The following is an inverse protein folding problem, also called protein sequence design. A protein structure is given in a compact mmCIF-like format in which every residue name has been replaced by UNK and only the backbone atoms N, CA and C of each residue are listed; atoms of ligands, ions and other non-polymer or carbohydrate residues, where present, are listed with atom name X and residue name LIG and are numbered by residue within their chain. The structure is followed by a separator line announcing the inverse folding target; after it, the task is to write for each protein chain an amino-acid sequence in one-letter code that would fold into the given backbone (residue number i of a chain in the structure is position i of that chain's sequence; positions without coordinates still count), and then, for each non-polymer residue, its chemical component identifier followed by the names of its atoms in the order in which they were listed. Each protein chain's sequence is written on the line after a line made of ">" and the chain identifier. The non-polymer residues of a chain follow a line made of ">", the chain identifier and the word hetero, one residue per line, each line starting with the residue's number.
data_IF_008435297561
#
_entry.id   IF_008435297561
#
_cell.length_a   1.000
_cell.length_b   1.000
_cell.length_c   1.000
_cell.angle_alpha   90.00
_cell.angle_beta   90.00
_cell.angle_gamma   90.00
#
_symmetry.space_group_name_H-M   'P 1'
#
loop_
_entity.id
_entity.type
_entity.pdbx_description
1 polymer ?
#
# COMPACT_ATOMS: atom_id res chain seq x y z
N UNK A 1 -18.64 14.41 -22.06
CA UNK A 1 -18.25 15.99 -21.18
C UNK A 1 -17.89 15.46 -19.28
N UNK A 2 -16.94 14.88 -19.00
CA UNK A 2 -16.36 14.79 -17.80
C UNK A 2 -16.26 15.94 -16.66
N UNK A 3 -17.15 15.78 -15.89
CA UNK A 3 -17.16 16.91 -14.98
C UNK A 3 -16.22 17.06 -13.37
N UNK A 4 -15.98 18.39 -13.52
CA UNK A 4 -14.71 18.47 -12.61
C UNK A 4 -14.81 17.75 -11.31
N UNK A 5 -15.36 17.36 -10.67
CA UNK A 5 -15.54 16.63 -9.69
C UNK A 5 -15.02 15.20 -9.92
N UNK A 6 -15.22 14.36 -11.44
CA UNK A 6 -14.14 12.97 -11.50
C UNK A 6 -12.99 13.36 -11.45
N UNK A 7 -12.19 14.90 -12.31
CA UNK A 7 -11.04 14.88 -12.01
C UNK A 7 -10.50 15.22 -10.93
N UNK A 8 -11.15 16.19 -10.06
CA UNK A 8 -10.43 16.39 -8.21
C UNK A 8 -9.95 14.61 -7.73
N UNK A 9 -11.27 13.46 -7.86
CA UNK A 9 -10.98 12.41 -7.25
C UNK A 9 -9.92 11.60 -7.66
N UNK A 10 -10.37 12.07 -9.03
CA UNK A 10 -8.64 11.24 -10.24
C UNK A 10 -7.90 11.57 -9.13
N UNK A 11 -7.49 13.03 -9.16
CA UNK A 11 -6.06 13.72 -8.76
C UNK A 11 -6.00 13.19 -7.07
N UNK A 12 -6.81 12.76 -6.37
CA UNK A 12 -6.22 12.34 -4.90
C UNK A 12 -6.40 10.74 -4.78
N UNK A 13 -6.95 9.90 -5.68
CA UNK A 13 -6.12 8.75 -5.85
C UNK A 13 -4.96 8.69 -6.31
N UNK A 14 -4.73 9.55 -7.48
CA UNK A 14 -3.34 9.72 -7.51
C UNK A 14 -2.20 9.90 -6.77
N UNK A 15 -2.79 11.15 -5.75
CA UNK A 15 -1.57 11.90 -5.22
C UNK A 15 -1.65 10.18 -3.69
N UNK A 16 -2.86 10.14 -3.18
CA UNK A 16 -2.85 9.03 -2.12
C UNK A 16 -1.88 7.76 -3.02
N UNK A 17 -2.19 7.36 -3.74
CA UNK A 17 -1.34 6.52 -4.64
C UNK A 17 0.60 6.40 -4.07
N UNK A 18 1.20 7.67 -4.55
CA UNK A 18 2.54 8.05 -4.48
C UNK A 18 2.54 8.31 -2.88
N UNK A 19 2.09 8.87 -2.46
CA UNK A 19 2.11 9.04 -0.99
C UNK A 19 2.99 7.53 -0.11
N UNK A 20 1.82 6.82 -0.10
CA UNK A 20 1.62 5.33 0.13
C UNK A 20 3.33 4.71 -1.02
N UNK A 21 2.99 4.67 -1.87
CA UNK A 21 4.26 3.77 -2.64
C UNK A 21 5.65 4.82 -2.07
N UNK A 22 5.91 5.74 -1.95
CA UNK A 22 6.67 6.33 -1.41
C UNK A 22 7.16 5.90 0.12
N UNK A 23 6.62 5.89 0.97
CA UNK A 23 6.36 5.14 2.63
C UNK A 23 7.04 3.82 2.37
N UNK A 24 6.02 3.25 1.65
CA UNK A 24 6.22 1.47 1.44
C UNK A 24 8.19 1.17 0.83
N UNK A 25 8.19 2.23 -0.10
CA UNK A 25 9.38 2.12 -0.75
C UNK A 25 10.58 2.49 0.19
N UNK A 26 10.58 3.81 1.09
CA UNK A 26 11.26 3.82 2.09
C UNK A 26 11.03 2.71 3.62
N UNK A 27 10.10 2.51 3.37
CA UNK A 27 10.94 1.15 4.47
C UNK A 27 11.11 -0.02 3.80
N UNK A 28 10.61 -0.53 2.49
CA UNK A 28 11.78 -1.55 1.62
C UNK A 28 13.27 -1.18 1.81
N UNK A 29 14.06 -0.11 1.81
CA UNK A 29 15.14 0.53 1.24
C UNK A 29 15.71 0.41 2.55
N UNK A 30 14.91 0.44 3.95
CA UNK A 30 15.45 0.49 5.08
C UNK A 30 15.96 -1.49 5.87
N UNK A 31 14.96 -2.32 4.70
CA UNK A 31 14.88 -3.57 4.89
C UNK A 31 13.86 -3.99 6.24
N UNK A 32 13.11 -2.99 7.08
CA UNK A 32 12.31 -3.42 7.62
C UNK A 32 10.76 -3.27 7.48
N UNK A 33 9.98 -4.07 8.11
CA UNK A 33 8.78 -4.48 7.87
C UNK A 33 7.57 -4.11 9.52
N UNK A 34 7.44 -2.64 9.82
CA UNK A 34 7.20 -2.48 10.65
C UNK A 34 5.08 -2.60 10.64
N UNK A 35 5.19 -3.14 9.39
CA UNK A 35 3.59 -3.10 8.95
C UNK A 35 3.06 -4.81 9.49
N UNK A 36 4.20 -5.61 9.31
CA UNK A 36 3.71 -7.22 9.28
C UNK A 36 3.42 -7.83 7.82
N UNK A 37 4.04 -7.07 6.60
CA UNK A 37 3.59 -7.94 5.72
C UNK A 37 4.17 -9.55 5.46
N UNK A 38 5.00 -9.56 6.26
CA UNK A 38 5.79 -10.92 6.49
C UNK A 38 5.26 -11.81 7.67
N UNK A 39 4.39 -11.51 8.08
CA UNK A 39 3.80 -12.12 8.96
C UNK A 39 2.71 -12.83 8.40
N UNK A 40 1.88 -12.06 7.37
CA UNK A 40 0.77 -12.41 6.85
C UNK A 40 1.53 -13.29 5.57
N UNK A 41 2.76 -12.68 5.33
CA UNK A 41 3.05 -13.79 3.98
C UNK A 41 3.32 -16.09 4.47
N UNK A 42 4.27 -15.18 5.64
CA UNK A 42 4.11 -16.94 6.68
C UNK A 42 2.84 -17.11 7.18
N UNK A 43 1.86 -16.53 6.96
CA UNK A 43 0.30 -17.30 7.50
C UNK A 43 -0.14 -17.61 6.16
N UNK A 44 0.39 -17.22 5.40
CA UNK A 44 -0.36 -17.94 3.87
C UNK A 44 0.50 -18.46 2.43
N UNK A 45 2.00 -18.83 3.32
CA UNK A 45 2.55 -19.96 2.31
C UNK A 45 3.25 -20.61 3.84
N UNK A 46 3.38 -21.98 3.19
CA UNK A 46 3.51 -23.22 4.29
C UNK A 46 4.88 -23.93 3.98
N UNK A 47 5.98 -23.23 3.95
CA UNK A 47 7.29 -24.13 3.72
C UNK A 47 8.06 -24.41 5.24
N UNK A 48 7.19 -23.49 6.31
CA UNK A 48 7.81 -24.02 7.70
C UNK A 48 8.57 -23.01 8.44
N UNK A 49 9.69 -23.65 7.97
CA UNK A 49 11.46 -23.06 8.59
C UNK A 49 11.54 -22.00 7.87
N UNK A 50 11.58 -22.03 6.26
CA UNK A 50 12.07 -21.55 4.79
C UNK A 50 11.58 -20.41 4.57
N UNK A 51 10.10 -19.95 5.71
CA UNK A 51 9.54 -18.87 5.20
C UNK A 51 9.93 -18.00 5.70
N UNK A 52 10.70 -17.68 6.60
CA UNK A 52 11.30 -15.99 7.19
C UNK A 52 13.01 -16.11 6.07
N UNK A 53 13.51 -16.77 5.66
CA UNK A 53 14.60 -16.54 4.36
C UNK A 53 14.06 -16.33 3.62
N UNK A 54 13.16 -17.32 3.02
CA UNK A 54 12.12 -16.65 1.98
C UNK A 54 11.73 -14.97 2.23
N UNK A 55 10.73 -14.63 3.09
CA UNK A 55 10.63 -13.49 2.79
C UNK A 55 11.91 -12.54 3.21
N UNK A 56 12.94 -12.76 4.15
CA UNK A 56 14.17 -11.69 3.66
C UNK A 56 14.28 -11.67 2.34
N UNK A 57 14.05 -12.50 1.32
CA UNK A 57 14.74 -12.94 0.30
C UNK A 57 13.91 -11.62 -0.64
N UNK A 58 12.78 -12.05 -0.18
CA UNK A 58 12.02 -11.46 -1.37
C UNK A 58 11.07 -10.28 -1.22
N UNK A 59 11.31 -9.99 0.24
CA UNK A 59 11.26 -8.67 1.11
C UNK A 59 11.30 -7.12 0.03
N UNK A 60 13.18 -7.33 -0.33
CA UNK A 60 14.05 -5.84 -0.50
C UNK A 60 13.30 -6.02 -2.96
N UNK A 61 12.67 -7.08 -2.76
CA UNK A 61 12.59 -6.88 -4.10
C UNK A 61 11.17 -7.20 -5.02
N UNK A 62 9.87 -6.81 -3.92
CA UNK A 62 8.87 -6.58 -3.98
C UNK A 62 8.35 -5.61 -5.12
N UNK A 63 7.64 -5.62 -5.32
CA UNK A 63 6.40 -4.56 -6.88
C UNK A 63 5.55 -4.36 -5.82
N UNK A 64 5.23 -3.11 -5.85
CA UNK A 64 3.79 -2.50 -5.15
C UNK A 64 3.03 -2.25 -5.96
N UNK A 65 1.61 -3.19 -5.73
CA UNK A 65 0.32 -3.36 -6.29
C UNK A 65 -0.24 -1.91 -5.19
N UNK A 66 -0.34 -0.72 -5.60
CA UNK A 66 -1.35 -0.04 -4.55
C UNK A 66 -2.45 0.10 -5.43
N UNK A 67 -3.89 -0.17 -4.60
CA UNK A 67 -4.96 1.07 -4.95
C UNK A 67 -5.48 1.10 -3.36
N UNK A 68 -5.71 2.51 -4.10
CA UNK A 68 -6.71 3.18 -2.57
C UNK A 68 -7.26 3.48 -3.22
N UNK A 69 -8.72 3.46 -2.27
CA UNK A 69 -10.16 3.86 -2.72
C UNK A 69 -10.64 4.82 -2.18
N UNK A 70 -11.43 6.31 -2.15
CA UNK A 70 -11.47 7.40 -1.71
C UNK A 70 -13.19 6.75 -1.70
N UNK A 71 -13.98 6.68 -0.66
CA UNK A 71 -15.52 6.75 -0.47
C UNK A 71 -15.70 8.11 0.16
N UNK A 72 -16.22 9.27 -0.96
CA UNK A 72 -16.93 10.84 -0.31
C UNK A 72 -18.17 10.30 0.15
N UNK A 73 -18.43 10.21 1.97
CA UNK A 73 -19.46 9.82 2.63
C UNK A 73 -20.47 11.14 2.76
N UNK A 74 -19.58 12.30 2.45
CA UNK A 74 -20.31 13.31 3.29
C UNK A 74 -19.20 14.42 2.77
N UNK A 75 -19.67 15.99 2.41
CA UNK A 75 -18.98 16.87 2.52
C UNK A 75 -19.08 17.90 4.32
N UNK A 76 -19.69 16.86 5.19
CA UNK A 76 -19.53 17.67 6.08
C UNK A 76 -20.16 19.56 6.50
N UNK A 77 -21.34 18.89 6.69
CA UNK A 77 -21.63 20.65 6.65
C UNK A 77 -22.30 20.53 8.23
N UNK A 78 -20.65 21.23 8.51
CA UNK A 78 -21.32 21.95 10.38
C UNK A 78 -22.03 22.65 10.06
N UNK A 79 -23.04 22.52 10.68
CA UNK A 79 -24.19 23.58 11.29
C UNK A 79 -23.60 24.54 12.38
#
# INVERSE_FOLDING_TARGET
>A
MFGIGTVIVGSWLSEGTKHYHHVLRKLQTLGVDPIGFGLRYRATHYEREKDWERWKAIYPRLDWQIKVNIDLVGSGGIK
#
